data_IF_207940966061
#
_entry.id   IF_207940966061
#
_cell.length_a   1.000
_cell.length_b   1.000
_cell.length_c   1.000
_cell.angle_alpha   90.00
_cell.angle_beta   90.00
_cell.angle_gamma   90.00
#
_symmetry.space_group_name_H-M   'P 1'
#
loop_
_entity.id
_entity.type
_entity.pdbx_description
1 polymer ?
#
# COMPACT_ATOMS: atom_id res chain seq x y z
N UNK A 1 55.29 35.21 -27.11
CA UNK A 1 54.49 34.11 -28.20
C UNK A 1 53.23 34.03 -27.12
N UNK A 2 51.86 33.79 -27.88
CA UNK A 2 50.58 33.66 -27.90
C UNK A 2 50.31 32.59 -26.08
N UNK A 3 49.82 33.49 -25.33
CA UNK A 3 48.21 33.50 -25.02
C UNK A 3 47.23 32.12 -25.12
N UNK A 4 47.14 31.35 -24.64
CA UNK A 4 45.22 30.88 -24.32
C UNK A 4 44.85 30.94 -23.52
N UNK A 5 43.79 31.12 -22.67
CA UNK A 5 42.51 30.72 -21.76
C UNK A 5 42.40 28.86 -22.48
N UNK A 6 42.03 27.87 -21.22
CA UNK A 6 41.19 27.11 -21.40
C UNK A 6 40.13 26.82 -20.28
N UNK A 7 39.48 27.51 -19.41
CA UNK A 7 38.39 27.23 -18.64
C UNK A 7 37.75 26.43 -19.93
N UNK A 8 37.42 25.04 -19.90
CA UNK A 8 36.05 24.34 -20.13
C UNK A 8 35.79 23.04 -19.19
N UNK A 9 34.53 23.90 -18.48
CA UNK A 9 32.99 23.41 -18.39
C UNK A 9 33.15 21.74 -19.26
N UNK A 10 33.67 20.69 -18.39
CA UNK A 10 33.30 19.86 -17.78
C UNK A 10 31.35 19.10 -17.29
N UNK A 11 30.84 19.76 -18.65
CA UNK A 11 29.19 19.49 -18.55
C UNK A 11 29.63 17.71 -17.74
N UNK A 12 28.51 18.26 -16.78
CA UNK A 12 27.76 17.14 -15.92
C UNK A 12 26.52 16.88 -16.99
N UNK A 13 27.23 15.80 -17.71
CA UNK A 13 26.05 15.19 -18.37
C UNK A 13 25.52 14.58 -17.95
N UNK A 14 23.41 14.56 -18.12
CA UNK A 14 22.76 13.78 -17.61
C UNK A 14 22.41 12.35 -17.95
N UNK A 15 23.10 11.70 -16.86
CA UNK A 15 23.22 10.07 -17.12
C UNK A 15 21.38 9.93 -17.88
N UNK A 16 21.48 9.68 -19.40
CA UNK A 16 20.75 8.81 -19.60
C UNK A 16 21.20 7.04 -20.35
N UNK A 17 19.94 6.26 -19.81
CA UNK A 17 19.46 5.27 -20.01
C UNK A 17 20.33 4.00 -19.64
N UNK A 18 19.84 2.93 -19.36
CA UNK A 18 19.68 1.11 -19.44
C UNK A 18 18.99 0.67 -18.01
N UNK A 19 18.21 -0.70 -18.54
CA UNK A 19 17.27 -0.99 -19.23
C UNK A 19 16.42 -1.63 -18.26
N UNK A 20 15.07 -0.82 -18.75
CA UNK A 20 13.42 -1.97 -18.17
C UNK A 20 12.58 -1.03 -18.95
N UNK A 21 12.74 -0.56 -19.89
CA UNK A 21 11.59 0.06 -20.86
C UNK A 21 11.58 -0.59 -22.58
N UNK A 22 11.05 -1.78 -22.84
CA UNK A 22 10.86 -2.18 -23.75
C UNK A 22 9.29 -1.89 -24.39
N UNK A 23 9.21 -0.86 -23.91
CA UNK A 23 8.38 -0.36 -25.38
C UNK A 23 8.44 1.34 -25.91
N UNK A 24 9.14 0.83 -26.80
CA UNK A 24 9.01 2.06 -28.00
C UNK A 24 7.68 2.72 -27.53
N UNK A 25 7.39 3.97 -27.18
CA UNK A 25 6.00 5.25 -27.28
C UNK A 25 6.37 6.01 -26.60
N UNK A 26 7.42 7.24 -26.73
CA UNK A 26 7.26 8.23 -26.20
C UNK A 26 7.55 8.73 -25.37
N UNK A 27 8.78 8.92 -24.61
CA UNK A 27 9.39 9.87 -23.59
C UNK A 27 9.32 11.22 -23.49
N UNK A 28 9.30 11.67 -24.81
CA UNK A 28 8.92 13.17 -25.13
C UNK A 28 7.53 13.38 -24.76
N UNK A 29 6.89 13.12 -24.43
CA UNK A 29 5.78 13.48 -23.82
C UNK A 29 4.93 13.71 -22.58
N UNK A 30 6.26 13.45 -21.48
CA UNK A 30 5.98 13.27 -20.29
C UNK A 30 7.16 14.15 -19.56
N UNK A 31 7.02 15.43 -20.28
CA UNK A 31 7.94 16.52 -19.57
C UNK A 31 9.01 16.31 -18.43
N UNK A 32 9.19 16.40 -16.90
CA UNK A 32 10.03 16.13 -15.97
C UNK A 32 9.89 15.31 -15.05
N UNK A 33 10.85 13.65 -15.64
CA UNK A 33 10.20 12.54 -15.05
C UNK A 33 11.30 12.04 -14.21
N UNK A 34 10.75 11.70 -12.95
CA UNK A 34 11.53 11.82 -11.08
C UNK A 34 11.46 9.82 -11.45
N UNK A 35 12.81 9.23 -10.89
CA UNK A 35 12.88 7.96 -10.71
C UNK A 35 13.01 7.30 -9.32
N UNK A 36 11.78 6.60 -9.04
CA UNK A 36 11.45 5.82 -7.66
C UNK A 36 12.09 4.43 -7.70
N UNK A 37 13.30 4.52 -7.04
CA UNK A 37 13.90 3.05 -6.85
C UNK A 37 12.84 2.26 -6.12
N UNK A 38 12.71 1.26 -5.98
CA UNK A 38 11.54 0.43 -5.19
C UNK A 38 12.42 -0.43 -4.91
N UNK A 39 12.37 -1.23 -3.54
CA UNK A 39 12.97 -2.37 -3.17
C UNK A 39 11.92 -3.09 -1.67
N UNK A 40 11.55 -4.44 -2.22
CA UNK A 40 11.00 -5.51 -1.11
C UNK A 40 11.20 -6.48 -1.10
N UNK A 41 11.72 -6.86 0.04
CA UNK A 41 12.77 -8.51 -0.17
C UNK A 41 12.65 -9.28 1.35
N UNK A 42 12.23 -10.62 1.26
CA UNK A 42 11.73 -11.41 2.54
C UNK A 42 9.99 -11.90 2.36
N UNK A 43 9.91 -11.86 3.70
CA UNK A 43 8.52 -12.36 4.21
C UNK A 43 7.23 -11.51 3.15
N UNK A 44 6.57 -11.88 2.54
CA UNK A 44 5.41 -11.26 2.04
C UNK A 44 4.01 -12.38 2.21
N UNK A 45 3.48 -12.19 3.33
CA UNK A 45 2.60 -13.16 3.09
C UNK A 45 1.02 -12.67 1.98
N UNK A 46 0.83 -13.12 0.98
CA UNK A 46 -0.02 -12.58 -0.23
C UNK A 46 0.28 -11.71 -0.96
N UNK A 47 0.02 -10.86 -1.35
CA UNK A 47 -0.43 -9.60 -2.07
C UNK A 47 0.33 -8.57 -2.32
N UNK A 48 1.21 -7.93 -3.36
CA UNK A 48 2.05 -6.95 -3.97
C UNK A 48 1.35 -6.57 -4.98
N UNK A 49 0.49 -4.72 -4.92
CA UNK A 49 0.50 -4.18 -6.20
C UNK A 49 1.00 -2.88 -6.10
N UNK A 50 1.61 -2.76 -7.32
CA UNK A 50 2.26 -1.67 -8.21
C UNK A 50 1.36 -0.94 -9.33
N UNK A 51 1.19 0.03 -8.98
CA UNK A 51 0.39 0.85 -10.06
C UNK A 51 0.78 2.41 -10.54
N UNK A 52 0.84 2.62 -11.27
CA UNK A 52 0.70 4.15 -11.52
C UNK A 52 -0.17 4.58 -12.60
N UNK A 53 -0.53 5.77 -11.83
CA UNK A 53 -2.04 6.50 -12.09
C UNK A 53 -1.81 7.92 -12.50
N UNK A 54 -3.01 8.38 -13.14
CA UNK A 54 -2.76 9.54 -14.08
C UNK A 54 -3.89 9.91 -13.82
N UNK A 55 -4.57 11.12 -14.25
CA UNK A 55 -6.37 11.60 -14.31
C UNK A 55 -7.07 10.48 -15.22
N UNK A 56 -6.12 10.09 -16.25
CA UNK A 56 -6.97 9.16 -16.86
C UNK A 56 -7.12 7.92 -17.16
N UNK A 57 -5.84 7.43 -16.27
CA UNK A 57 -5.15 6.14 -16.30
C UNK A 57 -4.66 5.09 -15.49
N UNK A 58 -5.27 4.39 -15.28
CA UNK A 58 -4.44 3.42 -14.11
C UNK A 58 -3.78 2.58 -14.83
N UNK A 59 -2.50 2.10 -14.19
CA UNK A 59 -1.22 1.15 -15.18
C UNK A 59 -0.90 0.11 -14.34
N UNK A 60 -1.44 -1.17 -14.32
CA UNK A 60 -0.93 -2.34 -13.30
C UNK A 60 0.75 -2.18 -13.87
N UNK A 61 1.39 -2.40 -12.93
CA UNK A 61 2.96 -2.46 -13.16
C UNK A 61 3.13 -3.77 -12.69
N UNK A 62 3.67 -3.74 -11.27
CA UNK A 62 3.21 -5.12 -10.81
C UNK A 62 2.24 -5.92 -9.84
N UNK A 63 2.11 -6.80 -10.12
CA UNK A 63 1.03 -7.90 -9.56
C UNK A 63 1.39 -8.98 -9.11
N UNK A 64 2.16 -8.94 -7.79
CA UNK A 64 1.98 -10.37 -6.90
C UNK A 64 0.93 -10.98 -6.29
N UNK A 65 1.14 -12.47 -6.38
CA UNK A 65 0.13 -12.93 -5.64
C UNK A 65 0.55 -14.33 -4.93
N UNK A 66 -0.27 -14.54 -3.79
CA UNK A 66 0.60 -15.68 -2.87
C UNK A 66 -0.70 -17.20 -3.38
N UNK A 67 -2.18 -17.16 -3.46
CA UNK A 67 -3.21 -17.91 -3.61
C UNK A 67 -4.09 -17.25 -5.15
N UNK A 68 -3.87 -16.98 -6.02
CA UNK A 68 -4.11 -16.76 -7.51
C UNK A 68 -3.47 -17.91 -8.76
N UNK A 69 -4.06 -19.23 -8.68
CA UNK A 69 -3.38 -20.16 -9.21
C UNK A 69 -3.96 -19.68 -11.15
N UNK A 70 -4.49 -18.79 -11.55
CA UNK A 70 -5.05 -18.54 -12.26
C UNK A 70 -4.09 -17.95 -12.78
N UNK A 71 -3.08 -17.11 -11.66
CA UNK A 71 -2.35 -16.11 -12.97
C UNK A 71 -2.42 -14.90 -13.75
N UNK A 72 -3.91 -14.73 -13.33
CA UNK A 72 -4.49 -13.44 -13.66
C UNK A 72 -5.44 -12.83 -12.29
N UNK A 73 -4.98 -11.48 -12.31
CA UNK A 73 -6.23 -10.57 -11.16
C UNK A 73 -7.26 -9.66 -11.91
N UNK A 74 -8.10 -9.85 -11.73
CA UNK A 74 -9.56 -8.97 -12.29
C UNK A 74 -9.46 -7.66 -11.70
N UNK A 75 -9.14 -7.00 -12.54
CA UNK A 75 -9.14 -5.45 -12.17
C UNK A 75 -10.15 -4.11 -13.04
N UNK A 76 -10.87 -3.70 -12.46
CA UNK A 76 -12.20 -3.63 -12.88
C UNK A 76 -12.66 -3.67 -14.57
N UNK A 77 -12.47 -5.42 -14.43
CA UNK A 77 -12.84 -5.95 -15.59
C UNK A 77 -11.52 -6.33 -16.98
N UNK A 78 -11.01 -5.64 -16.17
CA UNK A 78 -9.48 -5.72 -17.00
C UNK A 78 -8.71 -7.22 -16.43
N UNK A 79 -8.11 -7.88 -16.90
CA UNK A 79 -7.07 -9.12 -16.88
C UNK A 79 -5.66 -8.80 -16.35
N UNK A 80 -5.60 -8.79 -15.18
CA UNK A 80 -3.79 -8.13 -15.17
C UNK A 80 -2.81 -9.54 -15.28
N UNK A 81 -2.03 -9.43 -15.48
CA UNK A 81 -1.29 -10.60 -14.79
C UNK A 81 -0.09 -10.63 -13.97
N UNK A 82 -0.92 -11.71 -13.24
CA UNK A 82 -0.51 -11.65 -11.74
C UNK A 82 1.24 -12.78 -11.71
N UNK A 83 2.12 -12.48 -10.93
CA UNK A 83 3.37 -13.21 -10.93
C UNK A 83 3.47 -14.22 -9.68
N UNK A 84 3.04 -15.41 -9.52
CA UNK A 84 2.96 -16.35 -8.10
C UNK A 84 4.02 -15.76 -6.87
N UNK A 85 3.68 -15.67 -5.41
CA UNK A 85 4.86 -15.38 -4.62
C UNK A 85 4.32 -16.44 -3.50
N UNK A 86 5.21 -17.34 -3.34
CA UNK A 86 4.82 -18.32 -1.98
C UNK A 86 5.95 -17.59 -0.53
N UNK A 87 4.94 -17.01 -0.06
CA UNK A 87 5.07 -16.32 1.31
C UNK A 87 6.19 -15.49 1.35
N UNK A 88 6.86 -15.25 -0.06
CA UNK A 88 8.61 -14.63 -0.18
C UNK A 88 8.66 -13.64 -1.35
N UNK A 89 8.89 -12.71 -0.75
CA UNK A 89 9.60 -11.79 -2.30
C UNK A 89 10.48 -11.16 -2.29
N UNK A 90 11.39 -11.06 -3.83
CA UNK A 90 12.45 -10.21 -4.05
C UNK A 90 11.96 -9.61 -5.12
N UNK A 91 11.39 -8.49 -4.83
CA UNK A 91 11.32 -7.31 -6.16
C UNK A 91 12.17 -6.09 -5.62
N UNK A 92 11.92 -5.44 -6.70
CA UNK A 92 13.03 -4.38 -7.39
C UNK A 92 13.29 -3.79 -8.54
N UNK A 93 12.81 -2.57 -8.41
CA UNK A 93 12.57 -2.15 -10.05
C UNK A 93 12.28 -0.48 -9.96
N UNK A 94 12.60 0.40 -11.18
CA UNK A 94 13.09 1.66 -11.07
C UNK A 94 11.88 2.27 -12.14
N UNK A 95 11.04 2.61 -11.22
CA UNK A 95 9.90 3.35 -12.06
C UNK A 95 9.65 5.18 -12.04
N UNK A 96 9.85 5.10 -13.36
CA UNK A 96 9.87 7.02 -13.84
C UNK A 96 8.18 7.55 -13.93
N UNK A 97 8.23 8.52 -12.67
CA UNK A 97 7.27 9.27 -12.31
C UNK A 97 7.00 10.67 -13.20
N UNK A 98 5.92 10.90 -13.87
CA UNK A 98 5.66 12.17 -14.76
C UNK A 98 5.15 12.86 -13.07
N UNK A 99 5.21 14.41 -13.72
CA UNK A 99 4.70 15.81 -12.42
C UNK A 99 3.19 15.67 -12.58
N UNK A 100 2.67 14.70 -13.07
CA UNK A 100 0.89 14.75 -13.24
C UNK A 100 0.75 13.03 -13.02
N UNK A 101 1.27 12.35 -12.21
CA UNK A 101 1.32 11.00 -12.39
C UNK A 101 1.61 10.62 -10.60
N UNK A 102 0.71 10.01 -9.79
CA UNK A 102 0.83 8.81 -8.50
C UNK A 102 1.36 7.59 -8.78
N UNK A 103 2.35 7.08 -8.02
CA UNK A 103 2.43 5.52 -8.08
C UNK A 103 2.02 5.20 -6.77
N UNK A 104 1.23 4.20 -6.68
CA UNK A 104 0.62 4.03 -5.32
C UNK A 104 1.27 2.60 -5.87
N UNK A 105 1.54 1.83 -4.46
CA UNK A 105 1.88 0.93 -3.61
C UNK A 105 0.75 0.08 -2.76
N UNK A 106 0.68 -1.15 -3.02
CA UNK A 106 -0.35 -1.43 -1.85
C UNK A 106 0.19 -3.13 -1.50
N UNK A 107 0.54 -3.05 -0.02
CA UNK A 107 0.48 -4.74 0.12
C UNK A 107 -0.88 -5.42 1.04
N UNK A 108 -1.62 -6.33 0.65
CA UNK A 108 -2.70 -6.58 0.95
C UNK A 108 -2.93 -8.56 1.57
N UNK A 109 -3.66 -8.71 1.85
CA UNK A 109 -4.07 -10.21 2.20
C UNK A 109 -5.04 -10.14 1.13
N UNK A 110 -4.84 -11.84 0.96
CA UNK A 110 -6.14 -12.69 -0.48
C UNK A 110 -6.22 -13.88 0.76
N UNK A 111 -7.56 -14.35 0.20
CA UNK A 111 -8.24 -15.55 0.43
C UNK A 111 -7.42 -16.78 0.40
N UNK A 112 -6.84 -17.21 1.50
CA UNK A 112 -6.43 -18.66 1.82
C UNK A 112 -7.05 -19.76 0.88
N UNK A 113 -6.41 -20.57 0.46
CA UNK A 113 -6.79 -21.43 -0.35
C UNK A 113 -8.13 -22.60 0.62
N UNK A 114 -8.96 -22.81 0.08
CA UNK A 114 -10.15 -23.52 0.73
C UNK A 114 -9.86 -24.57 1.69
N UNK A 115 -9.35 -24.48 2.73
CA UNK A 115 -9.77 -25.42 3.89
C UNK A 115 -11.21 -25.83 4.10
N UNK A 116 -11.20 -27.15 4.12
CA UNK A 116 -12.85 -28.11 4.63
C UNK A 116 -13.55 -26.93 5.55
N UNK A 117 -13.00 -26.50 6.48
CA UNK A 117 -13.60 -25.39 7.73
C UNK A 117 -13.76 -24.42 7.43
N UNK A 118 -15.35 -23.71 7.33
CA UNK A 118 -16.32 -22.87 7.41
C UNK A 118 -15.89 -21.66 8.19
N UNK A 119 -15.93 -21.87 9.82
CA UNK A 119 -15.29 -21.17 10.62
C UNK A 119 -13.86 -19.91 10.48
N UNK A 120 -12.93 -21.49 10.28
CA UNK A 120 -11.29 -20.35 9.52
C UNK A 120 -11.47 -19.71 8.76
N UNK A 121 -12.22 -19.65 7.91
CA UNK A 121 -12.33 -18.86 6.33
C UNK A 121 -12.64 -17.33 5.97
N UNK A 122 -12.27 -16.71 7.59
CA UNK A 122 -12.72 -15.37 7.86
C UNK A 122 -11.21 -14.55 8.75
N UNK A 123 -9.98 -15.29 8.35
CA UNK A 123 -9.15 -15.28 9.24
C UNK A 123 -7.97 -15.15 8.37
N UNK A 124 -7.13 -14.04 7.77
CA UNK A 124 -6.26 -14.62 7.26
C UNK A 124 -4.95 -14.15 8.30
N UNK A 125 -3.88 -15.31 7.92
CA UNK A 125 -2.51 -14.56 7.89
C UNK A 125 -1.60 -13.60 7.57
N UNK A 126 -1.60 -12.12 7.74
CA UNK A 126 -0.91 -11.71 7.02
C UNK A 126 0.30 -11.03 7.62
N UNK A 127 1.32 -10.64 6.56
CA UNK A 127 2.70 -10.72 7.16
C UNK A 127 3.39 -9.45 5.81
N UNK A 128 4.76 -8.56 6.40
CA UNK A 128 4.85 -8.00 5.27
C UNK A 128 6.40 -6.91 5.86
N UNK A 129 7.41 -7.81 4.98
CA UNK A 129 8.96 -7.06 5.51
C UNK A 129 8.46 -5.30 4.78
N UNK A 130 9.15 -4.54 4.93
CA UNK A 130 9.33 -3.46 4.42
C UNK A 130 9.41 -3.06 3.39
N UNK A 131 8.91 -2.67 2.62
CA UNK A 131 9.18 -1.98 1.04
C UNK A 131 9.73 -0.46 1.51
N UNK A 132 10.72 -0.23 0.67
CA UNK A 132 11.65 1.23 0.54
C UNK A 132 11.06 1.71 -0.52
N UNK A 133 11.76 2.51 -0.85
CA UNK A 133 11.89 4.18 -1.63
C UNK A 133 13.27 5.03 -1.65
N UNK A 134 13.92 4.68 -2.58
CA UNK A 134 15.43 5.11 -2.78
C UNK A 134 15.76 4.93 -1.46
N UNK A 135 15.74 4.14 -0.52
CA UNK A 135 16.70 3.17 0.75
C UNK A 135 15.80 3.65 1.39
N UNK A 136 14.91 4.34 2.01
CA UNK A 136 14.36 4.85 2.93
C UNK A 136 13.08 3.83 2.85
N UNK A 137 12.49 3.46 4.07
CA UNK A 137 11.69 2.87 4.58
C UNK A 137 10.12 3.55 3.94
N UNK A 138 9.20 3.63 3.26
CA UNK A 138 8.03 3.58 2.58
C UNK A 138 7.01 2.80 2.79
N UNK A 139 6.75 1.79 3.10
CA UNK A 139 5.60 1.15 3.96
C UNK A 139 7.04 0.35 4.81
N UNK A 140 6.71 0.76 5.97
CA UNK A 140 6.90 -0.47 7.15
C UNK A 140 6.37 -1.95 7.25
N UNK A 141 7.89 -2.89 7.63
CA UNK A 141 7.32 -3.83 7.92
C UNK A 141 6.13 -4.11 8.95
N UNK A 142 5.15 -5.09 9.01
CA UNK A 142 4.11 -5.80 9.61
C UNK A 142 4.66 -7.23 9.87
N UNK A 143 5.08 -7.57 10.61
CA UNK A 143 5.63 -9.09 11.10
C UNK A 143 5.30 -9.01 12.50
N UNK A 144 4.37 -9.70 13.26
CA UNK A 144 3.87 -9.67 14.84
C UNK A 144 5.22 -10.39 15.46
N UNK A 145 5.44 -11.32 14.79
CA UNK A 145 6.55 -12.08 15.52
C UNK A 145 8.04 -11.23 15.93
N UNK A 146 8.33 -10.31 15.02
CA UNK A 146 9.04 -9.28 15.34
C UNK A 146 8.78 -8.07 16.38
N UNK A 147 7.78 -8.45 16.61
CA UNK A 147 7.09 -6.96 17.50
C UNK A 147 6.99 -5.56 16.34
N UNK A 148 6.84 -5.85 15.54
CA UNK A 148 6.85 -4.46 14.56
C UNK A 148 5.59 -3.32 14.47
N UNK A 149 4.63 -4.29 15.49
CA UNK A 149 3.19 -3.50 16.30
C UNK A 149 3.75 -4.25 17.90
N UNK A 150 3.95 -3.38 18.39
CA UNK A 150 4.05 -3.81 19.99
C UNK A 150 2.55 -3.73 20.29
N UNK A 151 2.49 -5.00 20.96
CA UNK A 151 1.07 -5.26 21.65
C UNK A 151 0.16 -6.41 20.78
N UNK A 152 0.70 -6.35 19.48
CA UNK A 152 0.22 -7.39 18.59
C UNK A 152 -0.18 -9.07 19.09
N UNK A 153 -0.98 -9.86 18.97
CA UNK A 153 -0.85 -11.15 19.15
C UNK A 153 -0.26 -12.06 18.11
N UNK A 154 0.48 -12.95 18.47
CA UNK A 154 1.87 -13.40 17.35
C UNK A 154 1.24 -14.65 17.21
N UNK A 155 1.48 -15.42 16.50
CA UNK A 155 1.05 -16.61 15.70
C UNK A 155 0.46 -17.69 16.69
N UNK A 156 1.34 -17.62 17.60
CA UNK A 156 0.89 -18.74 18.66
C UNK A 156 1.34 -18.07 20.13
N UNK A 157 0.29 -18.12 20.70
CA UNK A 157 0.19 -17.30 22.06
C UNK A 157 0.95 -18.48 22.95
N UNK A 158 1.23 -17.86 23.82
CA UNK A 158 2.86 -17.93 24.87
C UNK A 158 2.45 -20.05 25.47
N UNK A 159 1.19 -20.05 25.04
CA UNK A 159 1.34 -21.59 25.78
C UNK A 159 0.75 -22.13 24.46
N UNK A 160 1.70 -22.82 23.88
CA UNK A 160 2.07 -24.10 23.10
C UNK A 160 1.83 -25.17 23.99
N UNK A 161 0.26 -25.41 23.68
CA UNK A 161 -0.49 -26.98 24.40
C UNK A 161 -1.32 -27.50 23.32
N UNK A 162 -1.18 -28.05 22.22
CA UNK A 162 -2.19 -28.63 21.11
C UNK A 162 -3.83 -27.64 21.56
N UNK A 163 -4.10 -26.73 20.42
CA UNK A 163 -5.40 -26.50 20.29
C UNK A 163 -6.42 -27.16 20.23
N UNK A 164 -6.78 -27.08 21.60
CA UNK A 164 -8.09 -28.13 22.84
C UNK A 164 -9.31 -26.73 21.78
N UNK A 165 -10.13 -26.92 20.56
CA UNK A 165 -11.19 -25.94 20.71
C UNK A 165 -12.22 -25.94 22.02
N UNK A 166 -12.00 -25.38 23.13
CA UNK A 166 -12.77 -25.17 23.70
C UNK A 166 -14.23 -24.27 23.40
N UNK A 167 -15.41 -24.18 22.96
CA UNK A 167 -16.17 -24.17 22.53
C UNK A 167 -16.73 -22.82 23.67
N UNK A 168 -16.22 -23.45 24.73
CA UNK A 168 -16.85 -21.90 26.17
C UNK A 168 -15.23 -21.01 26.44
N UNK A 169 -14.34 -21.53 25.88
CA UNK A 169 -12.88 -20.31 25.61
C UNK A 169 -12.99 -19.95 24.40
N UNK A 170 -13.51 -18.71 24.16
CA UNK A 170 -13.60 -18.50 22.64
C UNK A 170 -11.83 -17.81 22.53
N UNK A 171 -11.09 -17.68 22.98
CA UNK A 171 -9.94 -17.46 22.72
C UNK A 171 -8.70 -17.99 23.08
N UNK A 172 -8.27 -18.81 21.53
CA UNK A 172 -6.75 -19.17 21.90
C UNK A 172 -6.57 -19.53 20.19
N UNK A 173 -6.97 -18.51 19.34
CA UNK A 173 -6.73 -18.84 18.08
C UNK A 173 -6.32 -17.89 17.69
N UNK A 174 -5.13 -16.55 17.68
CA UNK A 174 -4.46 -15.30 17.33
C UNK A 174 -4.67 -15.28 15.26
N UNK A 175 -6.05 -15.15 15.20
CA UNK A 175 -5.98 -14.84 13.84
C UNK A 175 -6.01 -13.72 13.32
N UNK A 176 -5.57 -12.19 12.88
CA UNK A 176 -6.04 -11.23 12.30
C UNK A 176 -7.31 -11.38 11.58
N UNK A 177 -8.21 -10.87 12.59
CA UNK A 177 -9.31 -10.82 12.09
C UNK A 177 -9.57 -9.76 10.84
N UNK A 178 -8.59 -9.86 9.85
CA UNK A 178 -8.77 -8.92 8.59
C UNK A 178 -9.83 -9.57 7.75
N UNK A 179 -10.41 -8.60 7.27
CA UNK A 179 -11.20 -8.83 6.14
C UNK A 179 -10.44 -9.96 5.08
N UNK A 180 -10.72 -10.61 4.13
CA UNK A 180 -10.25 -11.80 3.09
C UNK A 180 -10.41 -10.34 1.75
N UNK A 181 -8.87 -10.51 1.23
CA UNK A 181 -8.63 -9.49 0.18
C UNK A 181 -8.96 -8.03 0.53
N UNK A 182 -7.98 -7.67 1.50
CA UNK A 182 -8.15 -6.28 1.75
C UNK A 182 -6.38 -6.14 1.87
N UNK A 183 -6.68 -4.59 1.84
CA UNK A 183 -5.12 -3.82 1.38
C UNK A 183 -5.17 -3.24 3.02
N UNK A 184 -3.42 -4.06 3.66
CA UNK A 184 -2.86 -4.20 4.57
C UNK A 184 -2.08 -2.63 4.87
N UNK A 185 -1.91 -2.59 3.79
CA UNK A 185 -1.12 -1.31 4.03
C UNK A 185 -0.46 -0.68 2.25
N UNK A 186 -0.67 0.45 2.51
CA UNK A 186 -0.26 1.24 1.11
C UNK A 186 0.37 2.36 1.27
N UNK A 187 1.13 2.81 -0.34
CA UNK A 187 1.97 3.96 -0.04
C UNK A 187 1.38 5.00 -1.52
N UNK A 188 1.38 6.05 -1.38
CA UNK A 188 1.73 7.56 -2.59
C UNK A 188 2.63 7.96 -3.04
N UNK A 189 3.49 7.67 -3.90
CA UNK A 189 4.56 8.30 -4.43
C UNK A 189 4.60 9.24 -5.66
N UNK A 190 4.52 10.75 -5.61
CA UNK A 190 4.59 11.60 -6.08
C UNK A 190 6.37 11.75 -6.55
N UNK A 191 6.41 12.79 -7.78
CA UNK A 191 7.53 12.96 -8.68
C UNK A 191 8.43 14.07 -7.42
N UNK A 192 7.57 15.19 -7.37
CA UNK A 192 8.52 16.36 -6.75
C UNK A 192 7.39 16.60 -5.15
N UNK A 193 8.45 17.02 -3.78
CA UNK A 193 7.64 17.81 -2.85
C UNK A 193 6.36 18.49 -3.30
N UNK A 194 5.60 18.70 -2.51
CA UNK A 194 4.81 19.55 -2.87
C UNK A 194 3.70 19.34 -2.02
N UNK A 195 2.61 20.33 -1.72
CA UNK A 195 1.45 20.26 -0.81
C UNK A 195 0.43 19.18 -1.66
N UNK A 196 -0.25 18.52 -0.92
CA UNK A 196 -1.43 17.06 -1.70
C UNK A 196 -2.49 17.35 -0.54
N UNK A 197 -3.80 17.17 -1.83
CA UNK A 197 -4.99 16.63 -0.68
C UNK A 197 -5.37 15.31 -1.51
N UNK A 198 -5.23 14.39 -0.12
CA UNK A 198 -6.19 12.83 -0.69
C UNK A 198 -6.90 12.80 0.91
N UNK A 199 -8.54 12.61 -0.37
CA UNK A 199 -9.56 11.95 0.01
C UNK A 199 -9.78 10.85 -0.02
N UNK A 200 -10.25 9.28 0.93
CA UNK A 200 -10.42 8.58 0.81
C UNK A 200 -12.52 8.19 0.22
N UNK A 201 -13.22 7.53 -0.05
CA UNK A 201 -14.32 7.06 -0.42
C UNK A 201 -14.06 5.67 -0.25
N UNK A 202 -15.69 5.43 0.28
CA UNK A 202 -16.22 4.60 0.25
C UNK A 202 -16.52 3.91 -1.14
N UNK A 203 -17.48 2.44 -1.10
CA UNK A 203 -18.36 2.15 -2.15
C UNK A 203 -19.42 2.93 -2.37
N UNK A 204 -19.96 3.78 -1.56
CA UNK A 204 -21.09 4.21 -1.68
C UNK A 204 -20.77 5.92 -2.31
N UNK A 205 -19.68 6.14 -2.53
CA UNK A 205 -18.82 7.49 -2.34
C UNK A 205 -18.75 8.63 -1.96
N UNK A 206 -19.16 7.98 -0.48
CA UNK A 206 -19.35 8.70 0.75
C UNK A 206 -17.77 9.28 0.97
N UNK A 207 -17.22 10.43 1.55
CA UNK A 207 -16.33 10.72 1.76
C UNK A 207 -16.13 10.37 2.69
N UNK A 208 -14.78 9.41 3.56
CA UNK A 208 -14.44 8.97 4.80
C UNK A 208 -13.21 9.82 5.35
N UNK A 209 -12.49 9.80 5.17
CA UNK A 209 -11.46 10.85 5.14
C UNK A 209 -10.75 11.27 4.58
N UNK A 210 -10.01 13.04 4.96
CA UNK A 210 -9.47 13.81 4.24
C UNK A 210 -7.84 13.98 4.98
N UNK A 211 -7.36 14.42 3.93
CA UNK A 211 -5.31 14.66 4.76
C UNK A 211 -5.61 15.51 3.72
N UNK A 212 -5.21 16.73 4.20
CA UNK A 212 -3.89 18.15 3.71
C UNK A 212 -2.74 17.75 4.49
N UNK A 213 -1.90 17.76 3.73
CA UNK A 213 -0.46 17.67 4.31
C UNK A 213 0.88 18.04 2.78
N UNK A 214 1.77 17.96 3.36
CA UNK A 214 3.31 18.40 2.49
C UNK A 214 3.81 16.37 1.94
N UNK A 215 3.82 16.44 0.85
CA UNK A 215 4.31 14.99 0.50
C UNK A 215 5.82 15.56 0.27
N UNK A 216 6.87 15.12 0.92
CA UNK A 216 8.32 15.75 1.05
C UNK A 216 9.08 13.97 0.71
N UNK A 217 10.18 14.56 0.70
CA UNK A 217 11.27 12.92 0.59
C UNK A 217 11.42 12.33 1.60
N UNK A 218 11.11 12.57 2.62
CA UNK A 218 10.77 11.39 3.97
C UNK A 218 9.22 10.89 3.66
N UNK A 219 9.66 9.63 3.83
CA UNK A 219 7.79 9.39 3.85
C UNK A 219 7.43 8.90 5.03
N UNK A 220 5.63 9.51 5.42
CA UNK A 220 5.34 10.15 6.13
C UNK A 220 4.04 8.60 6.13
N UNK A 221 3.70 8.63 7.20
CA UNK A 221 2.03 8.35 7.31
C UNK A 221 1.21 9.66 7.20
N UNK A 222 -0.31 9.23 6.65
CA UNK A 222 -1.53 10.17 6.74
C UNK A 222 -2.36 10.25 7.80
N UNK A 223 -1.68 11.45 8.29
CA UNK A 223 -2.57 11.73 9.97
C UNK A 223 -4.17 12.14 9.54
N UNK A 224 -4.74 11.85 8.92
CA UNK A 224 -6.28 12.40 8.57
C UNK A 224 -7.05 13.34 9.83
N UNK A 225 -7.44 14.16 9.09
CA UNK A 225 -8.11 15.40 9.86
C UNK A 225 -9.81 14.76 10.75
N UNK A 226 -9.98 14.31 10.65
CA UNK A 226 -10.91 13.45 11.38
C UNK A 226 -10.49 12.66 12.69
N UNK A 227 -9.03 11.92 12.47
CA UNK A 227 -8.62 11.59 13.44
C UNK A 227 -7.29 12.83 14.62
N UNK A 228 -7.80 13.93 14.12
CA UNK A 228 -7.58 14.64 15.78
C UNK A 228 -8.50 15.42 15.95
N UNK A 229 -9.85 14.96 16.28
CA UNK A 229 -10.09 14.82 16.85
C UNK A 229 -11.05 14.11 18.15
N UNK A 230 -10.08 13.27 18.72
CA UNK A 230 -10.41 12.18 19.93
C UNK A 230 -11.63 11.53 19.20
N UNK A 231 -11.76 11.65 17.76
CA UNK A 231 -12.88 10.02 17.26
C UNK A 231 -12.20 8.98 16.74
N UNK A 232 -10.93 8.83 16.95
CA UNK A 232 -9.92 7.44 16.49
C UNK A 232 -9.34 7.05 18.01
N UNK A 233 -8.35 6.49 17.95
CA UNK A 233 -7.71 5.87 19.11
C UNK A 233 -6.56 6.12 18.27
N UNK A 234 -5.75 6.51 19.18
CA UNK A 234 -4.39 7.37 18.96
C UNK A 234 -3.41 6.39 19.01
N UNK A 235 -3.74 5.20 19.04
CA UNK A 235 -3.03 3.30 18.62
C UNK A 235 -2.84 3.58 16.80
N UNK A 236 -1.54 3.06 16.39
CA UNK A 236 -1.28 2.72 15.53
C UNK A 236 -2.14 1.54 14.68
N UNK A 237 -2.69 0.70 15.62
CA UNK A 237 -4.15 0.16 14.78
C UNK A 237 -5.33 0.14 15.97
N UNK A 238 -6.16 1.17 15.75
CA UNK A 238 -7.18 1.19 16.41
C UNK A 238 -8.16 -0.20 16.78
N UNK A 239 -7.86 -1.47 16.30
CA UNK A 239 -8.38 -2.36 15.26
C UNK A 239 -7.93 -3.39 15.67
N UNK A 240 -7.72 -3.51 17.29
CA UNK A 240 -7.29 -5.12 17.72
C UNK A 240 -8.39 -5.81 17.67
N UNK A 241 -9.71 -5.38 17.38
CA UNK A 241 -10.79 -6.13 16.96
C UNK A 241 -11.78 -5.90 15.79
N UNK A 242 -11.02 -5.10 14.92
CA UNK A 242 -11.53 -4.64 13.59
C UNK A 242 -12.45 -3.78 13.74
N UNK A 243 -12.50 -2.92 14.46
CA UNK A 243 -13.87 -1.92 14.76
C UNK A 243 -13.20 -0.63 14.44
N UNK A 244 -14.36 -0.43 13.20
CA UNK A 244 -14.66 0.73 12.49
C UNK A 244 -15.63 1.95 13.63
N UNK A 245 -15.13 2.99 13.85
CA UNK A 245 -15.62 4.10 14.99
C UNK A 245 -17.09 4.93 14.01
N UNK A 246 -18.24 4.40 14.42
CA UNK A 246 -19.53 5.00 14.56
C UNK A 246 -19.57 5.93 14.87
N UNK A 247 -18.94 7.18 15.49
CA UNK A 247 -19.71 8.00 16.22
C UNK A 247 -20.21 7.91 17.54
N UNK A 248 -20.11 6.40 17.89
CA UNK A 248 -20.83 6.28 19.34
C UNK A 248 -20.10 5.19 20.07
N UNK A 249 -19.63 4.17 19.45
CA UNK A 249 -18.72 2.95 20.02
C UNK A 249 -17.86 2.49 18.96
N UNK A 250 -16.65 1.85 19.30
CA UNK A 250 -16.12 0.64 18.53
C UNK A 250 -17.41 -0.42 17.92
N UNK A 251 -16.90 -0.74 16.50
CA UNK A 251 -18.19 -1.75 15.99
C UNK A 251 -17.15 -2.89 15.42
N UNK A 252 -17.41 -3.82 16.24
CA UNK A 252 -16.50 -4.88 15.49
C UNK A 252 -17.62 -5.62 14.37
N UNK A 253 -19.04 -5.07 13.99
CA UNK A 253 -19.43 -5.60 12.96
C UNK A 253 -18.81 -5.39 11.86
N UNK A 254 -18.52 -6.71 11.20
CA UNK A 254 -18.06 -7.33 9.75
C UNK A 254 -18.78 -6.39 8.64
N UNK A 255 -20.01 -6.39 8.69
CA UNK A 255 -21.24 -5.64 7.62
C UNK A 255 -21.09 -3.71 7.64
N UNK A 256 -20.49 -3.51 8.69
CA UNK A 256 -20.03 -2.32 8.98
C UNK A 256 -18.96 -1.56 8.27
N UNK A 257 -17.84 -2.28 8.87
CA UNK A 257 -16.53 -2.58 8.50
C UNK A 257 -16.59 -2.66 6.67
N UNK A 258 -17.07 -3.28 6.02
CA UNK A 258 -17.52 -3.44 4.56
C UNK A 258 -17.77 -2.08 3.92
N UNK A 259 -18.50 -1.73 4.56
CA UNK A 259 -19.86 -0.86 4.14
C UNK A 259 -19.25 0.22 4.35
N UNK A 260 -17.65 0.64 5.14
CA UNK A 260 -17.31 1.75 5.43
C UNK A 260 -15.88 1.50 4.59
N UNK A 261 -15.39 0.58 4.02
CA UNK A 261 -14.20 0.22 3.40
C UNK A 261 -14.08 0.86 2.71
N UNK A 262 -12.48 1.70 2.51
CA UNK A 262 -12.47 2.53 1.45
C UNK A 262 -12.11 1.92 0.20
N UNK A 263 -12.66 1.94 -0.99
CA UNK A 263 -12.50 1.45 -2.46
C UNK A 263 -12.38 2.44 -3.51
N UNK A 264 -11.99 3.95 -3.22
CA UNK A 264 -11.15 4.74 -4.09
C UNK A 264 -10.50 5.68 -2.88
N UNK A 265 -9.77 6.33 -4.18
CA UNK A 265 -8.41 7.68 -3.48
C UNK A 265 -8.68 8.51 -4.20
N UNK A 266 -8.58 9.68 -4.07
CA UNK A 266 -8.49 11.11 -5.27
C UNK A 266 -7.32 11.75 -4.61
N UNK A 267 -6.57 11.72 -4.89
CA UNK A 267 -5.40 12.92 -4.88
C UNK A 267 -5.50 13.89 -6.04
N UNK A 268 -5.20 15.27 -5.50
CA UNK A 268 -5.42 16.56 -5.81
C UNK A 268 -3.66 17.19 -6.26
N UNK A 269 -3.31 16.50 -7.04
CA UNK A 269 -1.85 16.95 -7.83
C UNK A 269 -2.00 18.40 -8.70
N UNK A 270 -1.07 19.72 -8.66
CA UNK A 270 -1.45 19.91 -10.20
C UNK A 270 -2.47 21.16 -10.76
N UNK A 271 -3.19 20.70 -9.53
CA UNK A 271 -4.56 21.52 -10.04
C UNK A 271 -5.80 19.67 -10.67
N UNK A 272 -5.03 19.09 -10.96
CA UNK A 272 -5.58 17.52 -11.31
C UNK A 272 -5.53 16.89 -10.39
N UNK A 273 -7.11 16.16 -10.33
CA UNK A 273 -8.03 14.88 -9.47
C UNK A 273 -7.28 13.73 -9.95
N UNK A 274 -6.97 13.37 -9.82
CA UNK A 274 -6.13 11.55 -9.59
C UNK A 274 -7.19 10.47 -9.02
N UNK A 275 -7.94 9.88 -9.48
CA UNK A 275 -8.60 8.60 -8.97
C UNK A 275 -7.77 7.90 -9.81
N UNK A 276 -7.89 6.96 -7.87
CA UNK A 276 -7.27 5.60 -7.88
C UNK A 276 -8.31 5.07 -6.78
N UNK A 277 -8.75 3.81 -8.25
CA UNK A 277 -9.91 2.53 -7.75
C UNK A 277 -8.72 1.46 -7.08
N UNK A 278 -8.93 1.40 -5.62
CA UNK A 278 -8.16 -0.19 -5.02
C UNK A 278 -8.22 -1.49 -5.53
N UNK A 279 -7.18 -1.75 -5.77
CA UNK A 279 -7.15 -3.26 -6.33
C UNK A 279 -7.92 -4.40 -5.13
N UNK A 280 -7.94 -4.13 -4.03
CA UNK A 280 -8.50 -4.45 -2.96
C UNK A 280 -9.52 -3.52 -2.14
N UNK A 281 -10.63 -3.71 -1.22
CA UNK A 281 -10.80 -2.69 0.01
C UNK A 281 -9.79 -2.46 0.99
N UNK A 282 -9.70 -0.91 1.35
CA UNK A 282 -9.04 -0.83 2.25
C UNK A 282 -10.00 -0.04 3.48
N UNK A 283 -9.77 -1.54 4.41
CA UNK A 283 -10.84 -1.34 5.50
C UNK A 283 -10.14 0.30 6.59
N UNK A 284 -8.77 -0.14 6.61
CA UNK A 284 -8.40 0.83 7.71
C UNK A 284 -7.16 1.65 7.29
N UNK A 285 -7.16 2.61 6.97
CA UNK A 285 -6.23 3.73 6.55
C UNK A 285 -5.58 4.10 7.17
N UNK A 286 -4.93 3.88 8.35
CA UNK A 286 -3.74 3.94 9.76
C UNK A 286 -1.98 3.66 8.18
N UNK A 287 -2.44 2.35 7.95
CA UNK A 287 -0.97 2.21 7.12
C UNK A 287 -0.86 2.68 5.87
N UNK A 288 -1.72 3.61 5.41
CA UNK A 288 -1.23 5.24 4.23
C UNK A 288 -0.07 5.98 4.55
N UNK A 289 0.78 6.00 3.44
CA UNK A 289 1.80 6.83 3.42
C UNK A 289 1.66 7.46 2.34
N UNK A 290 2.89 8.83 2.47
CA UNK A 290 2.86 9.72 1.14
C UNK A 290 4.43 9.69 1.58
N UNK A 291 5.25 9.95 -0.06
CA UNK A 291 6.23 10.57 -0.53
C UNK A 291 6.45 11.34 -1.23
N UNK A 292 7.51 11.78 -1.50
CA UNK A 292 8.15 12.44 -3.04
C UNK A 292 9.47 12.05 -3.22
N UNK A 293 9.43 12.00 -4.56
CA UNK A 293 11.05 11.40 -5.36
C UNK A 293 12.06 12.49 -4.93
N UNK A 294 11.79 13.76 -5.04
CA UNK A 294 12.41 15.11 -4.98
C UNK A 294 11.99 16.62 -4.40
#
# INVERSE_FOLDING_TARGET
MKRRNFLKYLAIAPFIISNAFSNNGNLDKFGTVSLANLKMKGDLDDDLFVLLNSKDNTNFLHCYQMHNPKEFFNYQGKKIKSEAIYGMIDFKDTIAIGENHVLSLFVANEREEVFELPQLRIRTHFKAVDLTLNNKVLIPALIPENNDVPGYPVWFGNDEGYCIIDETKAENYNYYKLWENAICGGAFVISKSQKVNIKLFNSRNDLMFNYTGIADTTPKQLVYDEVKNDEFSSHIFAEVDGAVYDGTNESTNNAFIKANAITKVLIELNGEIITIDLPYPLPYPNRLYISSIS
#
